data_IF_152478113172
#
_entry.id   IF_152478113172
#
_cell.length_a   1.000
_cell.length_b   1.000
_cell.length_c   1.000
_cell.angle_alpha   90.00
_cell.angle_beta   90.00
_cell.angle_gamma   90.00
#
_symmetry.space_group_name_H-M   'P 1'
#
loop_
_entity.id
_entity.type
_entity.pdbx_description
1 polymer ?
#
# COMPACT_ATOMS: atom_id res chain seq x y z
N UNK A 1 8.46 25.06 36.89
CA UNK A 1 9.23 24.84 35.21
C UNK A 1 10.05 23.76 34.63
N UNK A 2 11.36 23.63 35.17
CA UNK A 2 12.08 22.71 34.92
C UNK A 2 11.77 21.65 34.80
N UNK A 3 10.59 21.24 35.54
CA UNK A 3 10.39 19.55 34.94
C UNK A 3 9.71 19.23 33.91
N UNK A 4 8.71 20.61 33.44
CA UNK A 4 8.27 20.21 32.07
C UNK A 4 9.08 20.31 31.20
N UNK A 5 10.28 21.20 30.78
CA UNK A 5 11.12 21.30 30.47
C UNK A 5 12.02 19.80 29.98
N UNK A 6 12.29 19.04 31.10
CA UNK A 6 12.77 18.14 30.88
C UNK A 6 11.90 17.00 30.58
N UNK A 7 10.50 17.19 30.46
CA UNK A 7 9.77 15.96 30.35
C UNK A 7 9.41 16.43 28.31
N UNK A 8 9.68 17.70 28.14
CA UNK A 8 9.66 17.60 26.39
C UNK A 8 10.88 17.48 25.84
N UNK A 9 12.04 17.33 26.78
CA UNK A 9 13.32 17.09 25.86
C UNK A 9 13.70 15.74 26.05
N UNK A 10 13.09 15.01 26.88
CA UNK A 10 12.84 13.47 26.85
C UNK A 10 12.08 13.11 25.64
N UNK A 11 10.57 13.44 25.23
CA UNK A 11 9.83 12.84 24.36
C UNK A 11 10.46 13.60 23.28
N UNK A 12 10.96 14.45 22.94
CA UNK A 12 11.92 14.46 22.07
C UNK A 12 13.04 14.08 21.25
N UNK A 13 14.17 13.69 21.93
CA UNK A 13 14.80 12.63 22.03
C UNK A 13 14.24 11.00 21.78
N UNK A 14 13.27 10.52 22.11
CA UNK A 14 12.56 9.56 22.19
C UNK A 14 12.05 9.21 20.65
N UNK A 15 11.25 11.16 20.16
CA UNK A 15 11.08 10.90 18.93
C UNK A 15 11.71 10.70 17.90
N UNK A 16 13.08 10.88 18.00
CA UNK A 16 14.35 11.20 17.17
C UNK A 16 14.54 9.87 17.02
N UNK A 17 14.80 9.08 18.00
CA UNK A 17 15.49 8.02 17.95
C UNK A 17 14.53 6.60 17.08
N UNK A 18 13.21 6.71 16.65
CA UNK A 18 12.46 5.94 16.06
C UNK A 18 12.83 6.57 14.13
N UNK A 19 13.14 7.46 13.80
CA UNK A 19 13.26 8.12 12.58
C UNK A 19 14.02 7.51 11.89
N UNK A 20 13.37 6.92 10.48
CA UNK A 20 14.28 5.90 9.66
C UNK A 20 14.13 6.73 8.56
N UNK A 21 15.02 7.30 7.61
CA UNK A 21 14.89 8.01 6.32
C UNK A 21 14.39 6.86 5.29
N UNK A 22 13.25 7.52 4.77
CA UNK A 22 12.87 6.91 3.29
C UNK A 22 13.15 7.04 2.03
N UNK A 23 13.22 6.17 0.85
CA UNK A 23 13.46 6.37 -0.21
C UNK A 23 12.37 6.71 -0.86
N UNK A 24 12.99 7.69 -1.73
CA UNK A 24 11.83 7.80 -2.96
C UNK A 24 11.43 6.77 -3.59
N UNK A 25 11.99 5.27 -3.39
CA UNK A 25 11.49 4.20 -4.29
C UNK A 25 10.12 3.76 -3.57
N UNK A 26 10.46 4.08 -2.26
CA UNK A 26 9.64 3.47 -1.14
C UNK A 26 8.08 4.64 -0.79
N UNK A 27 8.35 6.19 -1.39
CA UNK A 27 7.66 6.56 -1.01
C UNK A 27 6.79 6.70 -2.85
N UNK A 28 7.25 5.94 -3.63
CA UNK A 28 6.64 5.52 -5.09
C UNK A 28 5.57 4.21 -4.88
N UNK A 29 6.21 3.42 -3.99
CA UNK A 29 5.81 1.98 -3.92
C UNK A 29 4.95 2.38 -2.61
N UNK A 30 4.13 3.21 -1.90
CA UNK A 30 3.47 4.14 -1.43
C UNK A 30 2.36 4.29 -1.63
N UNK A 31 3.08 5.10 -2.44
CA UNK A 31 1.88 6.01 -4.02
C UNK A 31 0.95 5.48 -4.67
N UNK A 32 1.35 4.03 -4.97
CA UNK A 32 0.05 3.13 -5.53
C UNK A 32 -0.66 2.55 -4.47
N UNK A 33 -1.94 2.54 -4.74
CA UNK A 33 -3.13 1.84 -4.17
C UNK A 33 -3.13 0.74 -5.08
N UNK A 34 -3.29 -0.81 -5.02
CA UNK A 34 -4.12 -1.74 -6.06
C UNK A 34 -5.61 -1.50 -5.68
N UNK A 35 -6.18 -2.19 -6.42
CA UNK A 35 -7.89 -1.96 -6.75
C UNK A 35 -7.64 -3.47 -5.44
N UNK A 36 -7.53 -3.26 -4.11
CA UNK A 36 -8.17 -3.83 -3.13
C UNK A 36 -9.05 -3.40 -2.57
N UNK A 37 -9.97 -3.85 -1.63
CA UNK A 37 -11.13 -3.65 -0.84
C UNK A 37 -12.19 -5.34 -0.87
N UNK A 38 -13.82 -5.09 -0.49
CA UNK A 38 -14.61 -6.24 -0.33
C UNK A 38 -14.31 -7.10 -1.88
N UNK A 39 -14.89 -8.20 -1.69
CA UNK A 39 -14.55 -9.43 -3.06
C UNK A 39 -15.73 -8.66 -4.09
N UNK A 40 -16.88 -7.59 -3.64
CA UNK A 40 -17.71 -7.06 -4.75
C UNK A 40 -16.73 -5.89 -5.51
N UNK A 41 -16.17 -4.83 -4.68
CA UNK A 41 -15.32 -4.28 -5.23
C UNK A 41 -14.30 -4.58 -6.01
N UNK A 42 -13.37 -5.88 -6.10
CA UNK A 42 -12.87 -6.28 -6.81
C UNK A 42 -13.22 -6.79 -8.07
N UNK A 43 -14.52 -8.29 -7.62
CA UNK A 43 -15.15 -8.47 -8.61
C UNK A 43 -15.85 -7.80 -10.07
N UNK A 44 -15.78 -6.44 -9.54
CA UNK A 44 -16.34 -5.20 -10.55
C UNK A 44 -15.02 -4.16 -11.16
N UNK A 45 -13.89 -4.82 -10.75
CA UNK A 45 -12.43 -4.29 -10.81
C UNK A 45 -12.49 -3.30 -10.47
N UNK A 46 -12.49 -2.83 -9.49
CA UNK A 46 -12.49 -1.21 -8.76
C UNK A 46 -13.35 -0.31 -8.85
N UNK A 47 -14.36 -0.36 -9.72
CA UNK A 47 -15.59 0.58 -9.98
C UNK A 47 -16.94 0.76 -9.58
N UNK A 48 -16.51 0.35 -7.77
CA UNK A 48 -17.49 1.02 -7.26
C UNK A 48 -16.88 2.08 -6.07
N UNK A 49 -15.52 2.69 -6.52
CA UNK A 49 -14.71 3.48 -6.20
C UNK A 49 -15.81 5.08 -6.24
N UNK A 50 -15.92 4.67 -8.09
CA UNK A 50 -17.03 5.76 -8.23
C UNK A 50 -18.44 5.27 -8.27
N UNK A 51 -18.79 4.31 -8.04
CA UNK A 51 -20.85 4.11 -8.16
C UNK A 51 -20.89 4.78 -6.47
N UNK A 52 -20.31 4.25 -5.77
CA UNK A 52 -20.69 4.59 -3.65
C UNK A 52 -20.93 2.90 -3.65
N UNK A 53 -21.31 3.37 -2.61
CA UNK A 53 -22.42 2.01 -1.76
C UNK A 53 -21.47 0.63 -1.54
N UNK A 54 -19.81 0.71 -1.99
CA UNK A 54 -19.66 -0.31 -1.03
C UNK A 54 -18.69 0.00 -0.48
N UNK A 55 -18.12 -0.90 0.88
CA UNK A 55 -17.25 -0.85 1.98
C UNK A 55 -15.77 -0.40 1.70
N UNK A 56 -15.47 -0.54 0.16
CA UNK A 56 -14.08 0.33 0.26
C UNK A 56 -14.10 1.92 -0.01
N UNK A 57 -15.28 2.23 -0.40
CA UNK A 57 -14.85 3.36 -0.71
C UNK A 57 -14.84 4.53 0.66
N UNK A 58 -14.61 4.00 1.77
CA UNK A 58 -14.25 4.51 2.98
C UNK A 58 -13.39 5.17 2.56
N UNK A 59 -12.43 4.14 2.04
CA UNK A 59 -10.94 4.33 1.99
C UNK A 59 -10.26 4.88 0.41
N UNK A 60 -11.31 4.70 -0.75
CA UNK A 60 -11.43 4.93 -1.57
C UNK A 60 -11.94 6.55 -2.15
N UNK A 61 -12.53 6.96 -1.74
CA UNK A 61 -13.86 7.66 -2.16
C UNK A 61 -14.83 7.85 -0.68
N UNK A 62 -14.64 8.42 0.18
CA UNK A 62 -15.72 8.88 1.48
C UNK A 62 -16.60 9.50 1.14
N UNK A 63 -16.76 10.54 0.11
CA UNK A 63 -18.46 11.13 -0.36
C UNK A 63 -19.26 9.80 -0.67
N UNK A 64 -18.81 8.67 -1.55
CA UNK A 64 -19.59 7.41 -1.57
C UNK A 64 -20.36 7.12 -0.48
N UNK A 65 -20.36 7.62 0.10
CA UNK A 65 -20.96 6.68 1.37
C UNK A 65 -22.14 7.17 1.71
N UNK A 66 -22.81 8.29 1.00
CA UNK A 66 -23.75 8.95 1.18
C UNK A 66 -24.59 8.11 0.15
N UNK A 67 -24.37 7.28 -0.33
CA UNK A 67 -24.95 6.18 -1.84
C UNK A 67 -25.64 5.29 -0.22
N UNK A 68 -25.34 4.84 1.11
CA UNK A 68 -25.07 3.40 1.73
C UNK A 68 -26.92 3.88 1.92
N UNK A 69 -27.81 2.64 2.40
CA UNK A 69 -28.97 2.96 1.85
C UNK A 69 -29.56 1.94 2.83
N UNK A 70 -29.17 1.45 3.78
CA UNK A 70 -28.86 -0.06 4.77
C UNK A 70 -27.77 0.04 5.55
N UNK A 71 -28.43 -0.42 6.93
CA UNK A 71 -26.72 -0.93 7.17
C UNK A 71 -26.30 -2.01 7.26
N UNK A 72 -25.43 -2.46 6.98
CA UNK A 72 -24.15 -3.32 6.64
C UNK A 72 -22.84 -3.79 7.66
N UNK A 73 -23.15 -5.31 8.05
CA UNK A 73 -21.51 -5.78 8.36
C UNK A 73 -21.00 -6.35 7.08
N UNK A 74 -19.72 -6.02 6.88
CA UNK A 74 -18.31 -6.26 6.14
C UNK A 74 -17.35 -7.30 6.32
N UNK A 75 -17.31 -8.13 6.26
CA UNK A 75 -16.27 -9.54 6.20
C UNK A 75 -15.85 -10.04 5.04
N UNK A 76 -14.86 -10.05 4.64
CA UNK A 76 -14.49 -10.58 3.47
C UNK A 76 -12.67 -11.09 3.11
N UNK A 77 -12.48 -11.96 3.60
CA UNK A 77 -12.05 -13.13 3.29
C UNK A 77 -11.17 -13.20 2.06
N UNK A 78 -9.57 -13.21 2.04
CA UNK A 78 -9.16 -13.28 0.21
C UNK A 78 -7.68 -14.33 0.60
N UNK A 79 -7.35 -14.70 -0.54
CA UNK A 79 -6.61 -15.95 -0.63
C UNK A 79 -5.71 -14.95 -2.02
N UNK A 80 -4.80 -14.63 -1.59
CA UNK A 80 -3.36 -14.10 -2.82
C UNK A 80 -2.29 -15.31 -2.76
N UNK A 81 -1.93 -15.44 -4.12
CA UNK A 81 -0.76 -15.72 -5.14
C UNK A 81 -0.20 -15.04 -5.48
N UNK A 82 1.58 -14.79 -5.54
CA UNK A 82 1.56 -13.99 -5.85
C UNK A 82 3.29 -15.09 -6.93
N UNK A 83 3.40 -15.65 -7.99
CA UNK A 83 4.74 -15.66 -8.62
C UNK A 83 5.42 -14.81 -9.12
N UNK A 84 6.83 -14.74 -8.76
CA UNK A 84 7.81 -13.99 -9.61
C UNK A 84 9.27 -14.75 -9.99
N UNK A 85 9.03 -14.64 -11.28
CA UNK A 85 10.30 -14.83 -12.05
C UNK A 85 11.11 -13.82 -12.01
N UNK A 86 12.21 -14.02 -11.58
CA UNK A 86 13.57 -12.93 -11.89
C UNK A 86 15.07 -13.20 -12.20
N UNK A 87 15.35 -13.30 -13.62
CA UNK A 87 16.71 -13.56 -13.92
C UNK A 87 17.38 -12.09 -13.98
N UNK A 88 18.70 -12.32 -13.51
CA UNK A 88 19.67 -11.52 -13.48
C UNK A 88 20.05 -11.29 -14.85
N UNK A 89 19.93 -10.29 -15.87
CA UNK A 89 20.65 -10.30 -17.27
C UNK A 89 22.31 -9.98 -16.98
N UNK A 90 22.74 -10.07 -18.67
CA UNK A 90 24.32 -9.85 -19.13
C UNK A 90 25.00 -11.07 -18.81
N UNK A 91 24.60 -11.93 -17.98
CA UNK A 91 26.04 -13.61 -17.88
C UNK A 91 24.60 -14.74 -18.51
N UNK A 92 25.09 -15.44 -19.23
CA UNK A 92 24.54 -16.70 -19.95
C UNK A 92 24.55 -17.69 -19.04
N UNK A 93 25.16 -18.04 -18.44
CA UNK A 93 25.22 -18.66 -16.41
C UNK A 93 24.07 -18.36 -15.80
N UNK A 94 24.12 -17.18 -15.83
CA UNK A 94 22.66 -16.75 -14.82
C UNK A 94 21.59 -17.72 -15.23
N UNK A 95 20.68 -18.07 -14.53
CA UNK A 95 19.10 -19.09 -14.10
C UNK A 95 18.19 -18.41 -13.63
N UNK A 96 17.03 -18.11 -14.34
CA UNK A 96 16.15 -18.09 -13.11
C UNK A 96 15.51 -18.16 -12.43
N UNK A 97 15.37 -17.09 -11.47
CA UNK A 97 14.68 -17.63 -10.06
C UNK A 97 13.21 -17.56 -9.83
N UNK A 98 12.64 -18.64 -8.95
CA UNK A 98 11.40 -18.66 -9.24
C UNK A 98 10.96 -18.18 -7.40
N UNK A 99 10.07 -17.70 -7.38
CA UNK A 99 9.57 -17.25 -5.81
C UNK A 99 8.19 -17.45 -5.93
N UNK A 100 7.40 -17.86 -5.50
CA UNK A 100 6.00 -18.08 -5.07
C UNK A 100 5.78 -17.98 -3.72
N UNK A 101 4.87 -16.91 -3.25
CA UNK A 101 4.24 -16.52 -1.94
C UNK A 101 3.11 -16.89 -2.16
N UNK A 102 2.13 -17.51 -1.16
CA UNK A 102 0.55 -17.97 -1.10
C UNK A 102 0.51 -16.95 0.41
N UNK A 103 -0.67 -16.28 0.64
CA UNK A 103 -1.20 -16.12 1.75
C UNK A 103 -2.62 -15.30 2.07
N UNK A 104 -2.88 -16.13 2.26
CA UNK A 104 -4.65 -16.25 3.29
C UNK A 104 -4.81 -14.92 3.89
N UNK A 105 -5.69 -13.78 3.90
CA UNK A 105 -5.69 -12.21 4.39
C UNK A 105 -7.57 -12.06 4.38
N UNK A 106 -7.74 -10.95 5.14
CA UNK A 106 -8.74 -10.76 5.46
C UNK A 106 -8.83 -9.10 4.91
N UNK A 107 -8.98 -9.04 3.69
CA UNK A 107 -9.33 -7.37 3.08
C UNK A 107 -9.98 -6.45 3.63
N UNK A 108 -11.53 -6.67 4.02
CA UNK A 108 -12.27 -5.66 4.54
C UNK A 108 -12.75 -6.80 5.84
N UNK A 109 -13.01 -5.43 6.66
CA UNK A 109 -13.66 -5.76 8.13
C UNK A 109 -14.34 -4.92 8.17
N UNK A 110 -15.94 -4.72 8.72
CA UNK A 110 -16.31 -2.98 9.34
C UNK A 110 -17.75 -3.76 9.42
N UNK A 111 -18.36 -2.15 9.76
CA UNK A 111 -19.60 -2.22 10.21
C UNK A 111 -20.01 -0.59 9.27
N UNK A 112 -20.99 -0.50 8.45
CA UNK A 112 -21.86 0.92 8.14
C UNK A 112 -22.98 0.84 8.79
N UNK A 113 -23.33 1.75 9.37
CA UNK A 113 -24.70 2.22 9.47
C UNK A 113 -25.64 3.35 9.07
N UNK A 114 -26.50 2.89 8.40
CA UNK A 114 -27.15 3.90 7.12
C UNK A 114 -28.16 4.09 7.78
N UNK A 115 -28.85 5.49 8.22
CA UNK A 115 -30.24 6.22 8.63
C UNK A 115 -30.52 7.51 7.37
N UNK A 116 -32.09 7.66 7.62
CA UNK A 116 -32.70 8.52 6.65
C UNK A 116 -33.68 9.16 7.51
N UNK A 117 -32.96 10.25 7.89
CA UNK A 117 -33.75 11.45 8.84
C UNK A 117 -35.08 11.44 8.75
N UNK A 118 -36.40 11.29 8.97
CA UNK A 118 -37.11 11.93 8.47
C UNK A 118 -37.92 13.26 8.99
N UNK A 119 -37.42 14.25 9.51
CA UNK A 119 -37.71 15.82 10.28
C UNK A 119 -36.22 16.55 10.06
N UNK A 120 -35.24 16.06 9.82
CA UNK A 120 -33.60 16.98 9.38
C UNK A 120 -33.73 17.40 8.18
N UNK A 121 -33.23 18.72 8.18
CA UNK A 121 -32.94 18.82 6.72
C UNK A 121 -31.58 18.28 5.88
N UNK A 122 -31.20 16.91 6.69
CA UNK A 122 -30.42 15.73 5.78
C UNK A 122 -31.20 14.93 5.17
N UNK A 123 -30.64 14.70 4.15
CA UNK A 123 -31.46 13.54 2.84
C UNK A 123 -30.73 12.05 3.48
N UNK A 124 -29.87 12.10 4.17
CA UNK A 124 -29.15 10.86 4.73
C UNK A 124 -27.82 11.25 5.26
N UNK A 125 -27.86 10.09 6.94
CA UNK A 125 -26.83 9.96 7.58
C UNK A 125 -26.24 8.31 7.44
N UNK A 126 -25.00 8.30 7.36
CA UNK A 126 -24.37 7.65 7.02
C UNK A 126 -23.04 7.45 7.97
N UNK A 127 -23.19 6.14 8.74
CA UNK A 127 -21.62 6.28 9.70
C UNK A 127 -20.88 4.62 9.33
N UNK A 128 -19.39 5.03 9.14
CA UNK A 128 -19.37 3.21 8.75
C UNK A 128 -17.33 3.29 9.83
N UNK A 129 -17.24 2.57 9.81
CA UNK A 129 -16.01 2.01 10.68
C UNK A 129 -15.30 0.76 10.50
N UNK A 130 -14.31 0.36 10.25
CA UNK A 130 -13.53 -0.70 9.99
C UNK A 130 -12.07 -0.13 9.21
N UNK A 131 -11.55 -1.85 8.18
CA UNK A 131 -10.65 -1.80 8.31
C UNK A 131 -10.70 -2.43 6.65
N UNK A 132 -9.99 -1.04 5.57
CA UNK A 132 -9.68 -2.34 4.08
C UNK A 132 -8.01 -2.00 4.17
N UNK A 133 -8.01 -3.23 3.27
CA UNK A 133 -6.63 -3.46 3.13
C UNK A 133 -6.60 -3.07 1.38
N UNK A 134 -5.83 -1.63 1.41
CA UNK A 134 -5.19 -0.95 0.31
C UNK A 134 -4.19 -1.32 -0.58
N UNK A 135 -3.73 -2.26 -0.21
CA UNK A 135 -2.33 -2.18 -0.96
C UNK A 135 -1.54 -3.65 -0.55
N UNK A 136 -1.32 -4.89 -1.19
CA UNK A 136 -0.60 -6.11 -0.63
C UNK A 136 1.04 -6.01 -1.11
N UNK A 137 2.11 -5.97 -0.24
CA UNK A 137 3.22 -6.26 -0.11
C UNK A 137 3.86 -7.28 -0.23
N UNK A 138 2.90 -8.56 -0.04
CA UNK A 138 3.79 -10.08 0.09
C UNK A 138 3.91 -10.72 -1.12
N UNK A 139 4.80 -9.89 -1.96
CA UNK A 139 5.37 -10.11 -3.37
C UNK A 139 6.96 -9.82 -3.00
N UNK A 140 7.91 -11.09 -3.02
CA UNK A 140 9.56 -10.95 -3.22
C UNK A 140 9.94 -11.22 -4.67
N UNK A 141 11.05 -10.22 -5.23
CA UNK A 141 12.13 -10.37 -6.19
C UNK A 141 13.24 -10.58 -5.76
N UNK A 142 13.53 -12.05 -6.27
CA UNK A 142 14.90 -12.18 -5.58
C UNK A 142 15.58 -13.31 -7.07
N UNK A 143 16.79 -12.56 -6.82
CA UNK A 143 17.66 -12.81 -8.24
C UNK A 143 19.24 -12.96 -7.67
N UNK A 144 19.77 -14.48 -8.04
CA UNK A 144 21.29 -14.52 -7.81
C UNK A 144 22.28 -14.83 -9.21
N UNK A 145 23.27 -14.56 -9.50
CA UNK A 145 23.95 -14.67 -10.24
C UNK A 145 25.77 -14.37 -10.01
N UNK A 146 25.94 -14.20 -11.70
CA UNK A 146 27.23 -13.27 -11.81
C UNK A 146 26.62 -11.89 -12.53
N UNK A 147 27.17 -11.00 -12.61
CA UNK A 147 27.17 -9.70 -13.39
C UNK A 147 28.79 -9.77 -13.98
N UNK A 148 28.29 -9.57 -15.59
CA UNK A 148 29.53 -9.24 -16.29
C UNK A 148 30.08 -7.72 -16.23
N UNK A 149 31.13 -7.93 -15.86
CA UNK A 149 31.87 -6.30 -15.17
C UNK A 149 32.33 -6.42 -13.93
N UNK A 150 32.89 -5.39 -13.71
CA UNK A 150 33.19 -5.02 -11.93
C UNK A 150 32.53 -4.20 -11.30
N UNK A 151 33.09 -3.62 -9.86
CA UNK A 151 32.28 -2.60 -9.45
C UNK A 151 32.60 -1.11 -9.92
N UNK A 152 33.76 -1.09 -10.59
CA UNK A 152 34.30 0.02 -11.48
C UNK A 152 33.89 0.46 -12.78
N UNK A 153 33.19 -0.87 -13.38
CA UNK A 153 32.34 -0.64 -14.97
C UNK A 153 30.98 -0.03 -14.47
N UNK A 154 30.68 -0.69 -12.90
CA UNK A 154 29.18 -0.16 -12.66
C UNK A 154 29.80 1.90 -12.76
N UNK A 155 30.89 2.05 -12.05
CA UNK A 155 30.77 3.46 -11.53
C UNK A 155 30.98 4.51 -12.57
N UNK A 156 31.59 3.38 -13.96
CA UNK A 156 31.89 4.09 -15.07
C UNK A 156 30.60 4.49 -16.03
N UNK A 157 29.94 3.33 -15.54
CA UNK A 157 28.76 3.46 -16.18
C UNK A 157 27.87 5.05 -15.89
N UNK A 158 27.89 4.60 -14.58
CA UNK A 158 27.06 6.30 -13.32
C UNK A 158 27.98 7.16 -13.70
N UNK A 159 29.24 7.11 -14.21
CA UNK A 159 30.03 8.92 -14.50
C UNK A 159 29.34 9.06 -15.92
N UNK A 160 29.48 8.03 -16.68
CA UNK A 160 28.97 8.59 -18.28
C UNK A 160 27.60 8.35 -18.25
N UNK A 161 26.30 8.07 -17.88
CA UNK A 161 25.51 8.11 -17.42
C UNK A 161 24.66 9.48 -17.79
N UNK A 162 24.35 9.95 -19.07
CA UNK A 162 24.00 11.70 -19.28
C UNK A 162 22.60 11.65 -18.37
N UNK A 163 21.89 10.69 -17.26
CA UNK A 163 21.65 11.07 -16.48
C UNK A 163 21.72 10.98 -14.70
N UNK A 164 22.73 11.30 -14.35
CA UNK A 164 23.38 11.51 -13.08
C UNK A 164 23.28 10.12 -12.52
N UNK A 165 23.88 10.50 -10.88
CA UNK A 165 23.59 9.22 -10.51
C UNK A 165 21.83 8.95 -10.67
N UNK A 166 21.62 7.56 -9.95
CA UNK A 166 20.52 7.52 -10.55
C UNK A 166 19.72 7.31 -9.27
N UNK A 167 18.32 7.76 -9.54
CA UNK A 167 17.63 8.00 -7.84
C UNK A 167 17.29 6.80 -7.22
N UNK A 168 17.82 5.70 -7.60
CA UNK A 168 17.78 4.32 -6.89
C UNK A 168 18.60 3.98 -5.88
N UNK A 169 19.69 5.40 -5.90
CA UNK A 169 20.98 5.08 -4.99
C UNK A 169 21.55 5.82 -4.10
N UNK A 170 20.69 7.18 -3.98
CA UNK A 170 20.40 8.38 -3.39
C UNK A 170 20.28 8.20 -1.87
#
# INVERSE_FOLDING_TARGET
>A
MTNRILSLLILSVLAYAGLHAQSFTDALRYSHFETGGTARSIGVGGALGALGSDFSVLSTNPAGMGWYRSSEFVISPSFFNASTESLLVNDKENTPMEESRTNFNLNSFGVVVASRPRSASWSTFNFGVGLNRLANFNQYYYYRGMSEGSIVDRFLEQANSNEGISDFES
#
